data_IF_093450589968
#
_entry.id   IF_093450589968
#
_cell.length_a   1.000
_cell.length_b   1.000
_cell.length_c   1.000
_cell.angle_alpha   90.00
_cell.angle_beta   90.00
_cell.angle_gamma   90.00
#
_symmetry.space_group_name_H-M   'P 1'
#
loop_
_entity.id
_entity.type
_entity.pdbx_description
1 polymer ?
#
# COMPACT_ATOMS: atom_id res chain seq x y z
N UNK A 1 8.54 9.84 4.74
CA UNK A 1 7.07 9.90 4.99
C UNK A 1 6.71 8.77 6.19
N UNK A 2 5.32 8.91 6.31
CA UNK A 2 5.42 7.40 7.22
C UNK A 2 5.15 6.44 6.53
N UNK A 3 4.32 6.51 5.03
CA UNK A 3 4.04 5.84 4.21
C UNK A 3 5.11 5.00 3.80
N UNK A 4 6.18 5.81 3.03
CA UNK A 4 7.15 5.48 2.81
C UNK A 4 7.90 4.36 3.96
N UNK A 5 8.03 4.72 4.89
CA UNK A 5 8.58 4.05 6.47
C UNK A 5 7.60 2.63 6.51
N UNK A 6 6.46 2.42 6.41
CA UNK A 6 5.27 1.68 6.72
C UNK A 6 6.13 0.80 5.38
N UNK A 7 5.98 1.03 4.25
CA UNK A 7 6.62 0.47 2.95
C UNK A 7 7.43 -0.18 2.99
N UNK A 8 8.89 0.56 3.38
CA UNK A 8 9.57 -0.33 3.83
C UNK A 8 9.65 -1.51 5.37
N UNK A 9 9.38 -1.28 5.95
CA UNK A 9 8.85 -2.12 7.20
C UNK A 9 8.32 -3.18 6.57
N UNK A 10 7.64 -3.22 5.69
CA UNK A 10 6.55 -3.98 5.16
C UNK A 10 7.75 -5.44 3.87
N UNK A 11 8.40 -4.33 3.32
CA UNK A 11 9.33 -5.13 2.39
C UNK A 11 8.30 -5.35 1.10
N UNK A 12 7.55 -4.16 0.78
CA UNK A 12 7.08 -4.14 -0.49
C UNK A 12 6.54 -3.10 -0.93
N UNK A 13 6.70 -2.99 -2.57
CA UNK A 13 6.75 -2.15 -3.70
C UNK A 13 5.01 -1.75 -3.23
N UNK A 14 5.02 -0.45 -3.12
CA UNK A 14 3.07 0.10 -3.40
C UNK A 14 2.55 -0.10 -4.93
N UNK A 15 3.29 0.27 -5.91
CA UNK A 15 3.00 0.12 -7.03
C UNK A 15 3.53 -1.02 -7.68
N UNK A 16 2.86 -1.79 -8.51
CA UNK A 16 3.36 -2.87 -9.02
C UNK A 16 2.83 -3.00 -10.24
N UNK A 17 3.60 -3.30 -11.43
CA UNK A 17 3.15 -3.86 -13.10
C UNK A 17 1.48 -4.23 -13.02
N UNK A 18 0.91 -3.78 -13.51
CA UNK A 18 -0.28 -5.20 -13.68
C UNK A 18 -1.56 -5.21 -12.83
N UNK A 19 -0.92 -4.30 -11.39
CA UNK A 19 -2.33 -4.44 -10.43
C UNK A 19 -2.23 -2.92 -9.72
N UNK A 20 -0.95 -2.46 -9.40
CA UNK A 20 -0.93 -0.99 -8.83
C UNK A 20 -0.62 -0.30 -9.42
N UNK A 21 -0.35 1.42 -10.17
CA UNK A 21 0.42 2.33 -10.65
C UNK A 21 0.20 3.41 -10.13
N UNK A 22 -0.45 3.72 -8.65
CA UNK A 22 -0.64 4.61 -8.15
C UNK A 22 -0.95 4.31 -7.02
N UNK A 23 -0.50 5.53 -5.93
CA UNK A 23 -0.64 5.49 -4.57
C UNK A 23 -1.08 6.49 -4.15
N UNK A 24 -2.28 6.81 -3.28
CA UNK A 24 -3.25 7.58 -2.54
C UNK A 24 -3.02 7.90 -1.04
N UNK A 25 -2.36 8.68 -0.89
CA UNK A 25 -2.41 9.46 0.48
C UNK A 25 -3.45 10.07 1.30
N UNK A 26 -3.92 9.82 1.80
CA UNK A 26 -5.45 10.54 2.44
C UNK A 26 -5.60 10.09 3.68
N UNK A 27 -6.65 10.55 4.48
CA UNK A 27 -7.02 9.94 5.62
C UNK A 27 -8.99 9.97 5.71
N UNK A 28 -9.20 8.93 6.33
CA UNK A 28 -10.64 8.67 6.55
C UNK A 28 -11.20 10.11 7.14
N UNK A 29 -12.44 10.95 6.79
CA UNK A 29 -13.57 11.77 7.35
C UNK A 29 -13.31 11.35 8.65
N UNK A 30 -13.26 12.19 9.53
CA UNK A 30 -13.44 11.93 11.12
C UNK A 30 -14.25 13.12 11.74
N UNK A 31 -14.90 13.17 12.79
CA UNK A 31 -16.03 14.19 13.70
C UNK A 31 -14.96 15.80 13.65
N UNK A 32 -14.05 15.48 13.77
CA UNK A 32 -13.22 17.47 13.37
C UNK A 32 -12.95 18.01 12.56
N UNK A 33 -12.78 16.67 11.10
CA UNK A 33 -11.92 17.28 9.85
C UNK A 33 -13.16 17.03 8.99
N UNK A 34 -13.88 17.96 8.30
CA UNK A 34 -13.94 17.53 7.10
C UNK A 34 -13.51 17.40 5.98
N UNK A 35 -13.62 16.09 4.69
CA UNK A 35 -12.67 15.91 3.89
C UNK A 35 -13.25 17.11 2.50
N UNK A 36 -12.71 17.46 1.67
CA UNK A 36 -13.60 18.26 0.43
C UNK A 36 -14.35 17.39 -0.41
N UNK A 37 -15.21 17.54 -1.09
CA UNK A 37 -16.47 16.94 -1.28
C UNK A 37 -15.99 15.54 -2.29
N UNK A 38 -14.81 15.83 -3.24
CA UNK A 38 -14.50 14.80 -4.21
C UNK A 38 -12.87 13.68 -3.35
N UNK A 39 -12.99 14.37 -2.28
CA UNK A 39 -11.52 13.83 -1.83
C UNK A 39 -12.50 12.31 -0.57
N UNK A 40 -13.15 11.68 -1.15
CA UNK A 40 -14.04 10.44 -0.27
C UNK A 40 -13.15 9.08 -0.36
N UNK A 41 -13.16 8.02 0.86
CA UNK A 41 -12.76 7.22 0.33
C UNK A 41 -13.38 6.54 -0.93
N UNK A 42 -14.79 6.29 -0.78
CA UNK A 42 -15.32 5.55 -2.25
C UNK A 42 -14.44 6.40 -3.50
N UNK A 43 -14.73 7.40 -3.40
CA UNK A 43 -13.99 8.06 -5.28
C UNK A 43 -12.49 7.66 -5.43
N UNK A 44 -11.62 7.44 -3.68
CA UNK A 44 -10.43 6.94 -3.82
C UNK A 44 -10.31 5.74 -4.52
N UNK A 45 -11.01 5.18 -3.92
CA UNK A 45 -11.35 3.56 -3.87
C UNK A 45 -12.05 3.08 -5.28
N UNK A 46 -12.52 3.98 -6.01
CA UNK A 46 -13.12 3.46 -7.55
C UNK A 46 -12.10 3.65 -8.39
N UNK A 47 -10.77 4.02 -8.29
CA UNK A 47 -9.37 3.94 -8.71
C UNK A 47 -8.82 2.63 -8.95
N UNK A 48 -8.99 2.04 -7.95
CA UNK A 48 -8.18 0.76 -7.23
C UNK A 48 -6.82 0.74 -7.06
N UNK A 49 -5.89 2.15 -7.03
CA UNK A 49 -4.73 2.44 -6.34
C UNK A 49 -5.17 1.75 -4.57
N UNK A 50 -3.48 1.87 -4.76
CA UNK A 50 -3.10 1.74 -2.96
C UNK A 50 -3.21 2.20 -2.30
N UNK A 51 -4.32 2.36 -1.34
CA UNK A 51 -4.52 3.68 -0.81
C UNK A 51 -3.46 3.69 0.81
N UNK A 52 -2.94 4.70 1.25
CA UNK A 52 -2.33 4.78 2.19
C UNK A 52 -2.91 5.67 3.15
N UNK A 53 -3.90 5.20 4.60
CA UNK A 53 -4.91 5.79 4.78
C UNK A 53 -4.31 6.48 6.65
N UNK A 54 -4.17 8.07 6.09
CA UNK A 54 -3.09 8.05 7.42
C UNK A 54 -4.46 8.51 8.73
N UNK A 55 -4.02 8.49 10.04
CA UNK A 55 -5.20 9.40 11.61
C UNK A 55 -6.98 8.21 11.45
N UNK A 56 -6.51 7.06 11.12
CA UNK A 56 -7.79 6.40 10.80
C UNK A 56 -8.21 4.99 11.56
N UNK A 57 -7.35 4.84 11.75
CA UNK A 57 -6.86 3.83 12.95
C UNK A 57 -8.56 3.53 13.76
N UNK A 58 -8.93 4.34 14.39
CA UNK A 58 -10.17 4.44 15.31
C UNK A 58 -11.05 4.27 14.38
N UNK A 59 -11.09 4.20 13.40
CA UNK A 59 -12.36 4.91 12.05
C UNK A 59 -12.53 3.01 11.34
N UNK A 60 -11.68 2.30 11.87
CA UNK A 60 -11.29 1.06 11.17
C UNK A 60 -12.95 0.55 10.75
N UNK A 61 -13.93 0.40 11.11
CA UNK A 61 -15.14 -0.13 11.30
C UNK A 61 -15.59 0.99 9.52
N UNK A 62 -15.62 1.63 9.75
CA UNK A 62 -15.98 2.84 9.06
C UNK A 62 -15.19 2.84 7.28
N UNK A 63 -13.88 2.59 7.79
CA UNK A 63 -13.13 2.37 6.08
C UNK A 63 -13.49 1.37 6.04
N UNK A 64 -13.66 0.07 6.78
CA UNK A 64 -13.34 -1.25 6.09
C UNK A 64 -15.19 -1.69 5.35
N UNK A 65 -16.34 -0.82 5.87
CA UNK A 65 -17.40 -0.48 5.15
C UNK A 65 -17.61 -0.15 3.70
N UNK A 66 -16.46 1.22 3.94
CA UNK A 66 -16.71 2.01 2.31
C UNK A 66 -15.39 1.31 1.39
N UNK A 67 -15.00 0.58 2.02
CA UNK A 67 -13.82 -0.33 0.70
C UNK A 67 -13.98 -1.03 0.29
N UNK A 68 -14.81 -2.26 1.23
CA UNK A 68 -15.33 -3.54 0.66
C UNK A 68 -15.99 -3.31 -0.45
N UNK A 69 -17.38 -2.65 -0.60
CA UNK A 69 -17.69 -2.63 -1.89
C UNK A 69 -16.74 -2.37 -3.31
N UNK A 70 -15.78 -1.81 -3.15
CA UNK A 70 -14.68 -1.94 -3.97
C UNK A 70 -13.40 -2.60 -4.48
N UNK A 71 -12.89 -3.25 -3.45
CA UNK A 71 -11.83 -3.63 -3.23
C UNK A 71 -12.01 -4.95 -2.98
N UNK A 72 -13.49 -5.57 -2.40
CA UNK A 72 -13.75 -6.89 -2.07
C UNK A 72 -13.00 -6.90 -0.78
N UNK A 73 -13.62 -8.37 0.42
CA UNK A 73 -13.35 -8.28 1.22
C UNK A 73 -12.02 -9.18 1.76
N UNK A 74 -11.94 -9.62 0.74
CA UNK A 74 -10.16 -10.92 0.61
C UNK A 74 -9.27 -9.73 0.66
N UNK A 75 -9.50 -8.37 -0.14
CA UNK A 75 -8.10 -6.97 -0.12
C UNK A 75 -7.43 -6.74 0.87
N UNK A 76 -5.96 -7.40 0.66
CA UNK A 76 -5.31 -6.97 1.31
C UNK A 76 -4.70 -6.38 2.43
N UNK A 77 -4.59 -5.80 3.80
CA UNK A 77 -4.27 -4.79 4.39
C UNK A 77 -3.13 -4.75 5.36
N UNK A 78 -2.22 -3.22 5.58
CA UNK A 78 -1.49 -3.87 6.25
C UNK A 78 -1.48 -2.64 6.94
N UNK A 79 -1.60 -2.84 8.78
CA UNK A 79 -1.80 -1.91 9.75
C UNK A 79 -0.29 -1.82 10.23
N UNK A 80 0.60 -0.33 9.60
CA UNK A 80 1.68 -0.15 10.52
C UNK A 80 1.75 0.83 11.95
N UNK A 81 1.89 0.22 13.50
CA UNK A 81 2.18 0.81 14.14
C UNK A 81 3.08 1.11 14.41
N UNK A 82 3.37 2.78 14.54
CA UNK A 82 4.76 3.47 15.37
C UNK A 82 6.21 3.00 14.14
N UNK A 83 5.67 2.99 12.79
CA UNK A 83 6.29 2.96 11.54
C UNK A 83 7.80 3.26 11.84
N UNK A 84 8.96 2.70 11.86
CA UNK A 84 10.31 3.07 12.07
C UNK A 84 10.73 3.90 13.99
N UNK A 85 9.51 3.26 14.78
CA UNK A 85 10.07 3.14 16.18
C UNK A 85 10.57 1.75 17.04
N UNK A 86 11.33 1.74 17.93
CA UNK A 86 12.19 0.89 18.46
C UNK A 86 10.69 -0.31 18.79
N UNK A 87 9.86 0.51 19.08
CA UNK A 87 8.28 -0.75 19.04
C UNK A 87 7.16 -0.97 17.94
N UNK A 88 7.79 -0.58 16.66
CA UNK A 88 6.93 -0.63 15.95
C UNK A 88 6.30 -2.36 15.65
N UNK A 89 4.89 -1.93 15.24
CA UNK A 89 4.20 -3.15 15.37
C UNK A 89 3.53 -3.48 13.55
N UNK A 90 3.39 -4.43 13.16
CA UNK A 90 3.06 -4.72 11.99
C UNK A 90 1.29 -5.74 12.06
N UNK A 91 0.25 -5.66 11.52
CA UNK A 91 -1.14 -6.47 11.61
C UNK A 91 -1.15 -6.57 10.21
N UNK A 92 -1.11 -7.98 9.30
CA UNK A 92 -1.17 -8.04 8.20
C UNK A 92 -3.10 -8.95 8.14
N UNK A 93 -3.48 -8.58 7.37
CA UNK A 93 -5.43 -8.89 7.38
C UNK A 93 -5.60 -8.61 5.83
N UNK A 94 -7.08 -8.67 5.86
CA UNK A 94 -7.62 -8.51 4.76
C UNK A 94 -8.49 -7.29 5.53
N UNK A 95 -9.46 -6.86 4.15
CA UNK A 95 -10.64 -5.66 4.60
C UNK A 95 -11.79 -6.38 5.63
N UNK A 96 -12.02 -7.96 5.36
CA UNK A 96 -13.07 -8.48 6.09
C UNK A 96 -12.31 -8.78 7.57
N UNK A 97 -11.41 -8.85 7.35
CA UNK A 97 -10.59 -9.30 9.14
C UNK A 97 -9.48 -8.32 9.70
N UNK A 98 -9.19 -7.36 9.33
CA UNK A 98 -7.92 -6.52 10.10
C UNK A 98 -8.63 -6.07 10.92
N UNK A 99 -9.75 -5.49 11.56
CA UNK A 99 -10.69 -4.91 12.91
C UNK A 99 -10.26 -5.87 13.83
N UNK A 100 -10.49 -7.50 13.77
CA UNK A 100 -9.98 -8.32 14.55
C UNK A 100 -9.07 -8.37 14.99
N UNK A 101 -7.87 -8.71 14.06
CA UNK A 101 -6.28 -8.36 13.84
C UNK A 101 -5.66 -7.50 14.61
N UNK A 102 -6.08 -6.02 14.39
CA UNK A 102 -5.73 -5.10 15.21
C UNK A 102 -6.17 -4.87 16.60
N UNK A 103 -5.14 -5.10 17.72
CA UNK A 103 -5.72 -5.22 18.92
C UNK A 103 -6.04 -3.55 19.39
N UNK A 104 -7.01 -3.64 20.43
CA UNK A 104 -7.35 -2.26 20.60
C UNK A 104 -6.33 -0.91 21.07
N UNK A 105 -5.31 -1.82 21.92
CA UNK A 105 -3.95 -0.54 22.36
C UNK A 105 -3.56 0.23 21.14
N UNK A 106 -3.77 -0.07 19.78
CA UNK A 106 -3.64 0.29 18.44
C UNK A 106 -4.90 1.69 18.29
N UNK A 107 -4.10 2.55 18.62
CA UNK A 107 -5.71 3.75 18.97
C UNK A 107 -5.32 5.08 18.31
N UNK A 108 -2.89 5.14 17.99
CA UNK A 108 -2.64 6.66 17.18
C UNK A 108 -1.62 5.84 16.77
N UNK A 109 -1.23 7.04 15.65
CA UNK A 109 0.30 7.00 15.06
C UNK A 109 0.42 5.45 14.43
N UNK A 110 -1.20 5.12 13.60
CA UNK A 110 -0.91 3.75 12.40
C UNK A 110 -1.18 4.39 11.36
N UNK A 111 -0.76 3.79 10.27
CA UNK A 111 -0.74 3.67 8.72
C UNK A 111 -1.50 2.63 8.22
N UNK A 112 -3.01 2.24 7.67
CA UNK A 112 -3.22 1.55 7.05
C UNK A 112 -2.98 1.67 5.66
N UNK A 113 -2.92 0.66 5.08
CA UNK A 113 -2.50 0.51 3.89
C UNK A 113 -3.14 -0.51 3.37
N UNK A 114 -4.12 -0.29 2.07
CA UNK A 114 -5.19 -1.42 1.38
C UNK A 114 -5.01 -1.48 0.38
N UNK A 115 -4.82 -2.43 -0.34
CA UNK A 115 -4.72 -2.74 -1.45
C UNK A 115 -4.12 -4.08 -2.12
N UNK A 116 -4.49 -4.37 -3.66
CA UNK A 116 -3.94 -5.64 -4.15
C UNK A 116 -2.25 -6.08 -4.01
N UNK A 117 -1.83 -4.66 -4.19
CA UNK A 117 -0.24 -4.24 -4.20
C UNK A 117 0.48 -4.89 -2.67
N UNK A 118 -0.80 -5.46 -2.01
CA UNK A 118 0.07 -5.80 -0.53
C UNK A 118 -0.02 -7.77 -0.29
N UNK A 119 -0.75 -7.42 -0.97
CA UNK A 119 -0.45 -9.63 -1.29
C UNK A 119 0.65 -9.83 -1.35
N UNK A 120 1.41 -10.44 -0.30
CA UNK A 120 2.92 -11.59 -0.50
C UNK A 120 2.57 -13.01 -0.61
N UNK A 121 2.01 -13.52 -1.75
CA UNK A 121 2.25 -14.43 -2.70
C UNK A 121 3.38 -14.84 -3.69
N UNK A 122 5.09 -15.06 -3.78
CA UNK A 122 5.31 -15.50 -4.68
C UNK A 122 5.80 -14.33 -6.32
N UNK A 123 6.21 -13.14 -5.75
CA UNK A 123 6.65 -12.31 -6.48
C UNK A 123 8.06 -12.58 -7.10
N UNK A 124 8.00 -13.44 -8.10
CA UNK A 124 9.11 -13.27 -9.10
C UNK A 124 9.72 -11.91 -9.37
N UNK A 125 11.01 -11.83 -9.07
CA UNK A 125 11.43 -10.42 -8.42
C UNK A 125 10.91 -9.37 -9.88
N UNK A 126 10.48 -8.24 -9.35
CA UNK A 126 10.06 -6.69 -10.06
C UNK A 126 10.89 -6.86 -11.27
N UNK A 127 9.82 -6.76 -11.91
CA UNK A 127 10.75 -6.76 -13.24
C UNK A 127 11.42 -5.48 -13.92
N UNK A 128 11.67 -4.72 -13.07
CA UNK A 128 13.28 -3.79 -13.00
C UNK A 128 14.31 -5.03 -12.46
N UNK A 129 14.05 -5.45 -11.66
CA UNK A 129 15.20 -6.52 -10.52
C UNK A 129 15.17 -7.99 -11.76
N UNK A 130 13.97 -8.22 -12.24
CA UNK A 130 13.74 -9.74 -12.88
C UNK A 130 15.60 -9.81 -13.94
N UNK A 131 15.90 -10.77 -14.05
CA UNK A 131 17.56 -11.29 -14.40
C UNK A 131 17.71 -10.96 -15.84
N UNK A 132 16.20 -11.36 -16.20
CA UNK A 132 16.00 -10.76 -17.68
C UNK A 132 15.86 -10.11 -18.51
N UNK A 133 15.66 -8.39 -17.77
CA UNK A 133 15.56 -7.30 -18.11
C UNK A 133 16.70 -6.65 -17.82
N UNK A 134 16.68 -6.30 -19.64
CA UNK A 134 17.92 -5.49 -20.20
C UNK A 134 18.07 -3.85 -19.92
N UNK A 135 19.03 -3.66 -18.51
CA UNK A 135 18.86 -2.37 -18.59
C UNK A 135 19.67 -1.24 -19.13
N UNK A 136 19.79 0.02 -19.40
CA UNK A 136 20.08 0.73 -20.29
C UNK A 136 21.37 0.73 -19.70
N UNK A 137 21.73 0.91 -18.31
CA UNK A 137 23.09 1.46 -17.87
C UNK A 137 24.02 0.11 -17.24
N UNK A 138 22.94 -1.34 -17.13
CA UNK A 138 23.61 -2.23 -16.82
C UNK A 138 23.39 -3.58 -17.74
N UNK A 139 23.39 -3.52 -19.06
CA UNK A 139 22.84 -4.52 -19.90
C UNK A 139 23.12 -6.15 -19.54
N UNK A 140 22.04 -6.80 -20.05
CA UNK A 140 22.44 -8.38 -19.46
C UNK A 140 22.15 -8.96 -20.84
N UNK A 141 23.47 -10.00 -21.03
CA UNK A 141 23.55 -10.64 -22.03
C UNK A 141 24.12 -10.73 -23.33
N UNK A 142 24.50 -11.26 -24.55
CA UNK A 142 24.99 -11.17 -25.50
C UNK A 142 24.56 -9.83 -26.52
N UNK A 143 23.42 -9.71 -26.76
CA UNK A 143 22.49 -8.88 -27.58
C UNK A 143 21.33 -8.11 -26.34
N UNK A 144 22.14 -6.76 -25.99
CA UNK A 144 21.29 -5.72 -25.29
C UNK A 144 20.48 -5.43 -26.13
N UNK A 145 18.95 -5.25 -25.39
CA UNK A 145 17.67 -4.65 -26.01
C UNK A 145 17.91 -2.77 -27.09
N UNK A 146 18.57 -2.26 -25.61
CA UNK A 146 19.21 -1.37 -26.11
C UNK A 146 20.82 -1.57 -25.85
N UNK A 147 21.03 -0.67 -27.42
CA UNK A 147 22.55 -0.27 -27.44
C UNK A 147 23.21 0.79 -27.07
N UNK A 148 24.19 0.85 -25.84
CA UNK A 148 24.36 1.52 -25.27
C UNK A 148 24.61 2.83 -25.84
N UNK A 149 24.51 4.01 -25.70
CA UNK A 149 24.47 5.75 -26.37
C UNK A 149 26.28 5.56 -25.98
N UNK A 150 26.94 5.59 -26.85
CA UNK A 150 28.26 5.50 -26.71
C UNK A 150 28.47 7.18 -26.52
N UNK A 151 29.40 8.11 -25.52
CA UNK A 151 29.86 9.20 -25.48
C UNK A 151 29.33 10.14 -26.53
#
# INVERSE_FOLDING_TARGET
PSFAAAAAALGVELTLPGLAQSVVLTRAEGRATQMPERETLPAFAATGATLAVHLSIHLIDKLTAELIPHYGPDCPVAVVWRASWPDQRIFRATLATVKAAVPVEVERTALILVGPSLAQEGFEESRLYAGDYDRRYRPVGTHPRFPGTGS
#
